data_IF_863575161751
#
_entry.id   IF_863575161751
#
_cell.length_a   1.000
_cell.length_b   1.000
_cell.length_c   1.000
_cell.angle_alpha   90.00
_cell.angle_beta   90.00
_cell.angle_gamma   90.00
#
_symmetry.space_group_name_H-M   'P 1'
#
loop_
_entity.id
_entity.type
_entity.pdbx_description
1 polymer ?
#
# COMPACT_ATOMS: atom_id res chain seq x y z
N UNK A 1 -19.56 4.55 13.58
CA UNK A 1 -20.34 4.39 12.50
C UNK A 1 -19.00 5.53 11.46
N UNK A 2 -18.24 4.39 10.43
CA UNK A 2 -17.20 5.27 9.55
C UNK A 2 -17.23 4.69 8.17
N UNK A 3 -17.45 5.43 7.05
CA UNK A 3 -17.26 5.24 5.23
C UNK A 3 -16.40 4.04 5.29
N UNK A 4 -16.88 3.08 4.50
CA UNK A 4 -15.92 2.08 4.12
C UNK A 4 -16.24 1.42 2.69
N UNK A 5 -15.09 1.14 1.89
CA UNK A 5 -15.49 0.44 0.37
C UNK A 5 -15.34 -1.09 1.46
N UNK A 6 -16.97 -1.69 1.50
CA UNK A 6 -16.73 -2.87 1.84
C UNK A 6 -17.10 -4.00 0.90
N UNK A 7 -16.25 -4.78 0.75
CA UNK A 7 -16.17 -6.05 -0.22
C UNK A 7 -17.57 -7.82 0.47
N UNK A 8 -18.28 -8.08 -0.29
CA UNK A 8 -18.94 -9.02 0.33
C UNK A 8 -19.02 -10.42 -0.84
N UNK A 9 -19.09 -11.27 0.06
CA UNK A 9 -19.47 -12.83 -0.99
C UNK A 9 -20.67 -13.45 -0.50
N UNK A 10 -21.76 -13.74 -0.84
CA UNK A 10 -22.72 -14.83 -0.45
C UNK A 10 -23.53 -15.76 -1.65
N UNK A 11 -24.13 -16.12 -1.47
CA UNK A 11 -25.19 -16.84 -2.34
C UNK A 11 -25.94 -15.50 -3.51
N UNK A 12 -26.05 -14.49 -3.16
CA UNK A 12 -26.12 -12.94 -4.16
C UNK A 12 -24.97 -12.79 -4.99
N UNK A 13 -23.99 -13.16 -4.86
CA UNK A 13 -22.62 -13.16 -5.45
C UNK A 13 -21.35 -12.27 -4.81
N UNK A 14 -20.18 -12.05 -5.28
CA UNK A 14 -19.15 -11.06 -5.16
C UNK A 14 -19.74 -9.19 -5.61
N UNK A 15 -20.10 -8.35 -4.45
CA UNK A 15 -20.30 -7.00 -4.61
C UNK A 15 -18.70 -6.36 -3.68
N UNK A 16 -19.43 -4.95 -4.27
CA UNK A 16 -18.09 -4.09 -3.77
C UNK A 16 -19.13 -2.76 -3.29
N UNK A 17 -18.65 -2.31 -2.33
CA UNK A 17 -19.53 -1.14 -2.29
C UNK A 17 -19.17 0.16 -1.00
N UNK A 18 -19.38 1.05 -1.12
CA UNK A 18 -19.02 2.28 -0.44
C UNK A 18 -20.40 2.02 0.72
N UNK A 19 -20.00 2.08 1.86
CA UNK A 19 -21.04 2.01 2.72
C UNK A 19 -20.57 2.23 3.87
N UNK A 20 -21.68 2.81 4.74
CA UNK A 20 -21.46 2.87 6.48
C UNK A 20 -21.40 1.33 7.42
N UNK A 21 -20.21 1.63 8.28
CA UNK A 21 -19.84 0.38 8.86
C UNK A 21 -19.80 0.28 10.18
N UNK A 22 -20.43 -0.33 11.41
CA UNK A 22 -20.27 -0.18 12.73
C UNK A 22 -18.81 -0.22 13.25
N UNK A 23 -18.35 0.52 14.06
CA UNK A 23 -17.12 0.60 15.21
C UNK A 23 -16.99 -0.88 15.67
N UNK A 24 -17.71 -1.50 15.99
CA UNK A 24 -17.72 -2.99 16.59
C UNK A 24 -17.70 -3.89 15.82
N UNK A 25 -17.67 -3.72 14.45
CA UNK A 25 -17.40 -4.71 13.27
C UNK A 25 -16.09 -4.65 13.35
N UNK A 26 -15.20 -3.34 13.31
CA UNK A 26 -13.71 -3.89 12.65
C UNK A 26 -13.58 -4.78 14.06
N UNK A 27 -11.75 -5.09 13.10
CA UNK A 27 -11.53 -6.43 13.39
C UNK A 27 -10.32 -6.56 14.66
N UNK A 28 -9.85 -7.68 14.83
CA UNK A 28 -9.11 -7.45 16.38
C UNK A 28 -7.94 -6.62 15.56
N UNK A 29 -7.07 -6.21 16.53
CA UNK A 29 -6.06 -5.54 16.72
C UNK A 29 -6.16 -4.73 18.19
N UNK A 30 -4.72 -3.88 18.24
CA UNK A 30 -4.12 -3.28 19.39
C UNK A 30 -4.45 -1.47 18.99
N UNK A 31 -4.11 -1.36 18.22
CA UNK A 31 -3.89 0.02 17.25
C UNK A 31 -5.29 0.45 16.18
N UNK A 32 -6.16 1.32 16.68
CA UNK A 32 -7.00 2.22 15.95
C UNK A 32 -6.74 3.19 15.54
N UNK A 33 -6.94 3.56 13.97
CA UNK A 33 -6.51 4.35 13.28
C UNK A 33 -7.35 5.42 12.87
N UNK A 34 -7.58 6.65 12.76
CA UNK A 34 -8.16 7.46 11.45
C UNK A 34 -7.39 7.42 10.52
N UNK A 35 -7.98 6.58 9.20
CA UNK A 35 -6.95 6.84 7.67
C UNK A 35 -6.93 8.64 7.36
N UNK A 36 -6.26 9.24 7.08
CA UNK A 36 -6.10 10.14 6.44
C UNK A 36 -5.65 10.12 4.62
N UNK A 37 -5.16 9.25 4.12
CA UNK A 37 -4.72 8.61 3.01
C UNK A 37 -4.87 7.09 2.98
N UNK A 38 -5.08 6.24 1.59
CA UNK A 38 -4.62 5.23 1.29
C UNK A 38 -4.20 5.23 -0.39
N UNK A 39 -3.60 3.86 -0.95
CA UNK A 39 -3.40 4.18 -2.29
C UNK A 39 -4.34 3.34 -2.78
N UNK A 40 -4.09 3.37 -4.26
CA UNK A 40 -4.59 2.51 -5.13
C UNK A 40 -3.83 1.31 -5.77
N UNK A 41 -3.57 0.23 -5.42
CA UNK A 41 -2.58 -0.57 -5.96
C UNK A 41 -3.15 -1.74 -7.12
N UNK A 42 -2.96 -2.37 -8.29
CA UNK A 42 -3.66 -3.15 -8.80
C UNK A 42 -3.82 -4.27 -8.28
N UNK A 43 -3.85 -5.01 -6.80
CA UNK A 43 -4.38 -5.85 -6.20
C UNK A 43 -5.56 -5.22 -5.40
N UNK A 44 -5.61 -4.32 -5.34
CA UNK A 44 -6.72 -3.47 -5.03
C UNK A 44 -7.69 -3.09 -5.52
N UNK A 45 -7.69 -3.10 -7.33
CA UNK A 45 -8.44 -3.03 -7.76
C UNK A 45 -8.99 -4.57 -8.06
N UNK A 46 -7.96 -5.40 -8.36
CA UNK A 46 -8.20 -7.08 -8.29
C UNK A 46 -9.63 -7.50 -7.29
N UNK A 47 -8.92 -6.65 -5.75
CA UNK A 47 -9.79 -7.56 -5.05
C UNK A 47 -11.14 -6.58 -5.08
N UNK A 48 -11.44 -5.35 -5.44
CA UNK A 48 -12.59 -4.45 -4.99
C UNK A 48 -13.82 -5.11 -6.63
N UNK A 49 -13.20 -5.57 -7.61
CA UNK A 49 -13.69 -5.94 -8.90
C UNK A 49 -14.12 -8.05 -8.31
N UNK A 50 -13.27 -8.71 -7.89
CA UNK A 50 -13.58 -9.61 -8.13
C UNK A 50 -12.50 -10.15 -9.06
N UNK A 51 -11.93 -9.63 -9.33
CA UNK A 51 -11.30 -10.14 -11.18
C UNK A 51 -9.53 -11.16 -10.73
N UNK A 52 -9.58 -11.25 -9.06
CA UNK A 52 -8.27 -12.06 -8.50
C UNK A 52 -8.55 -12.75 -7.23
N UNK A 53 -8.12 -13.61 -6.73
CA UNK A 53 -8.36 -14.21 -5.76
C UNK A 53 -7.99 -13.74 -4.83
N UNK A 54 -7.49 -12.28 -4.31
CA UNK A 54 -6.63 -11.46 -3.61
C UNK A 54 -7.84 -11.72 -2.17
N UNK A 55 -9.45 -11.52 -1.92
CA UNK A 55 -9.99 -11.21 -1.14
C UNK A 55 -9.91 -13.10 -0.75
N UNK A 56 -8.84 -13.27 0.56
CA UNK A 56 -9.36 -14.65 1.45
C UNK A 56 -10.22 -14.59 2.67
N UNK A 57 -10.91 -13.63 2.88
CA UNK A 57 -12.39 -13.79 4.32
C UNK A 57 -13.19 -12.44 3.60
N UNK A 58 -14.34 -12.77 4.48
CA UNK A 58 -15.51 -11.77 3.70
C UNK A 58 -16.41 -11.47 5.20
N UNK A 59 -16.78 -10.54 5.38
CA UNK A 59 -16.62 -9.45 4.20
C UNK A 59 -15.22 -8.40 4.49
N UNK A 60 -14.67 -7.55 3.76
CA UNK A 60 -13.45 -7.44 3.15
C UNK A 60 -13.90 -5.95 3.27
N UNK A 61 -12.74 -4.87 4.23
CA UNK A 61 -12.37 -3.68 3.78
C UNK A 61 -11.52 -3.74 2.85
N UNK A 62 -10.97 -3.21 1.44
CA UNK A 62 -9.16 -3.25 0.89
C UNK A 62 -8.50 -2.48 1.13
N UNK A 63 -7.59 -2.24 0.38
CA UNK A 63 -6.59 -1.05 0.57
C UNK A 63 -5.50 -1.98 1.50
N UNK A 64 -4.14 -2.45 0.18
CA UNK A 64 -2.86 -2.78 1.40
C UNK A 64 -2.11 -1.91 1.84
N UNK A 65 -2.04 -0.06 1.78
CA UNK A 65 -1.47 0.86 2.17
C UNK A 65 -2.37 1.62 3.42
N UNK A 66 -1.96 2.23 4.30
CA UNK A 66 -3.00 3.58 4.68
C UNK A 66 -1.68 4.01 5.32
N UNK A 67 -2.04 5.41 5.97
CA UNK A 67 -1.86 6.66 6.64
C UNK A 67 -2.35 7.33 7.24
N UNK A 68 -2.05 7.22 8.40
CA UNK A 68 -3.04 8.35 9.47
C UNK A 68 -3.00 8.54 10.79
N UNK A 69 -3.63 8.99 11.73
CA UNK A 69 -3.47 9.18 13.05
C UNK A 69 -3.79 8.34 14.26
N UNK A 70 -3.34 7.79 14.91
CA UNK A 70 -3.62 6.76 16.17
C UNK A 70 -4.60 7.25 16.95
N UNK A 71 -6.14 6.81 16.72
CA UNK A 71 -7.32 7.32 17.68
C UNK A 71 -6.92 6.78 19.18
N UNK A 72 -6.79 5.46 19.51
CA UNK A 72 -6.80 4.53 20.47
C UNK A 72 -5.91 3.69 20.21
N UNK A 73 -5.09 3.37 21.59
CA UNK A 73 -3.96 2.64 21.31
C UNK A 73 -3.95 1.70 22.74
N UNK A 74 -3.79 0.34 23.13
CA UNK A 74 -3.57 -0.82 23.66
C UNK A 74 -2.12 -1.18 23.93
N UNK A 75 -1.39 -0.56 22.88
CA UNK A 75 0.11 -1.11 22.83
C UNK A 75 1.15 0.07 23.21
N UNK A 76 1.95 -0.46 24.05
CA UNK A 76 3.48 0.36 24.49
C UNK A 76 3.86 1.40 23.57
N UNK A 77 4.05 0.86 22.04
CA UNK A 77 4.97 1.34 21.17
C UNK A 77 3.38 2.87 20.28
N UNK A 78 2.95 2.40 20.53
CA UNK A 78 1.84 3.91 19.86
C UNK A 78 0.53 4.32 21.14
N UNK A 79 0.37 5.88 20.57
CA UNK A 79 -0.71 6.48 21.57
C UNK A 79 -1.28 7.32 20.96
N UNK A 80 -2.70 7.84 20.87
CA UNK A 80 -3.41 8.46 20.59
C UNK A 80 -2.65 9.70 19.98
N UNK A 81 -3.10 10.03 18.82
CA UNK A 81 -2.02 11.61 18.07
C UNK A 81 -0.94 11.21 17.24
N UNK A 82 -0.27 9.91 17.48
CA UNK A 82 0.76 9.47 16.64
C UNK A 82 0.55 9.25 15.09
N UNK A 83 1.32 9.97 14.36
CA UNK A 83 1.41 9.33 12.76
C UNK A 83 2.21 8.36 12.60
N UNK A 84 1.39 7.15 11.99
CA UNK A 84 1.19 5.67 11.47
C UNK A 84 1.24 5.82 10.01
N UNK A 85 2.04 4.98 9.61
CA UNK A 85 1.64 4.50 8.25
C UNK A 85 2.09 2.71 8.26
N UNK A 86 1.03 1.91 7.02
CA UNK A 86 1.35 0.17 7.07
C UNK A 86 1.11 0.02 5.48
N UNK A 87 1.91 -0.88 5.43
CA UNK A 87 2.36 -1.61 4.27
C UNK A 87 2.20 -2.90 4.13
N UNK A 88 1.26 -3.57 3.38
CA UNK A 88 1.26 -5.14 2.91
C UNK A 88 1.19 -5.79 4.45
N UNK A 89 0.89 -6.80 4.91
CA UNK A 89 0.76 -7.60 6.33
C UNK A 89 0.17 -8.32 6.30
N UNK A 90 -0.60 -8.05 5.01
CA UNK A 90 -1.99 -9.38 4.17
C UNK A 90 -3.53 -8.37 4.59
N UNK A 91 -3.35 -7.08 4.62
CA UNK A 91 -4.34 -6.14 4.97
C UNK A 91 -4.61 -6.04 3.80
N UNK A 92 -5.86 -6.00 3.83
CA UNK A 92 -6.92 -5.91 2.66
C UNK A 92 -6.90 -7.28 2.00
N UNK A 93 -6.40 -8.50 2.31
CA UNK A 93 -6.57 -9.61 1.80
C UNK A 93 -6.95 -10.95 2.73
N UNK A 94 -6.40 -10.70 3.87
CA UNK A 94 -7.07 -11.81 5.45
C UNK A 94 -7.05 -10.23 6.50
N UNK A 95 -7.31 -9.32 6.74
CA UNK A 95 -7.60 -8.36 7.60
C UNK A 95 -7.82 -7.05 7.10
N UNK A 96 -8.85 -6.44 7.42
CA UNK A 96 -8.93 -5.03 6.63
C UNK A 96 -8.21 -4.33 6.63
N UNK A 97 -8.46 -3.36 5.54
CA UNK A 97 -7.34 -2.59 4.97
C UNK A 97 -7.43 -1.13 4.83
N UNK A 98 -6.97 -0.21 4.15
CA UNK A 98 -6.77 1.08 4.40
C UNK A 98 -8.28 1.95 3.65
N UNK A 99 -8.78 1.12 2.74
CA UNK A 99 -9.84 2.20 1.80
C UNK A 99 -11.25 1.98 2.70
N UNK A 100 -11.05 2.76 3.99
CA UNK A 100 -11.75 2.94 5.28
C UNK A 100 -11.78 4.40 5.60
N UNK A 101 -12.42 5.12 6.42
CA UNK A 101 -11.80 6.46 7.57
C UNK A 101 -11.16 5.77 9.04
N UNK A 102 -11.62 4.47 9.13
CA UNK A 102 -11.16 4.06 10.32
C UNK A 102 -10.56 2.18 9.72
N UNK A 103 -9.27 1.42 10.21
CA UNK A 103 -9.05 0.67 10.65
C UNK A 103 -8.29 0.50 11.98
N UNK A 104 -8.56 -0.50 12.54
CA UNK A 104 -8.24 -1.40 13.53
C UNK A 104 -6.89 -2.39 13.36
N UNK A 105 -6.00 -2.45 13.82
CA UNK A 105 -4.32 -2.95 12.80
C UNK A 105 -3.50 -3.41 14.04
N UNK A 106 -2.71 -4.56 14.51
CA UNK A 106 -1.65 -4.86 15.24
C UNK A 106 -0.54 -3.57 15.23
N UNK A 107 0.06 -3.33 16.06
CA UNK A 107 1.04 -2.13 16.36
C UNK A 107 2.27 -2.74 16.03
N UNK A 108 2.28 -3.89 15.91
CA UNK A 108 3.95 -4.61 15.19
C UNK A 108 4.04 -4.28 13.08
N UNK A 109 2.58 -4.04 12.79
CA UNK A 109 2.57 -4.02 11.37
C UNK A 109 2.50 -2.21 11.31
N UNK A 110 2.50 -1.74 11.99
CA UNK A 110 2.37 0.25 12.09
C UNK A 110 4.09 0.33 12.17
N UNK A 111 3.96 1.40 11.24
CA UNK A 111 5.36 2.29 11.87
C UNK A 111 5.26 3.92 11.27
N UNK A 112 6.20 4.37 12.78
CA UNK A 112 6.01 6.12 12.14
C UNK A 112 6.56 6.17 10.92
N UNK A 113 6.16 7.24 10.52
CA UNK A 113 6.37 8.05 9.04
C UNK A 113 7.55 8.69 9.55
N UNK A 114 8.76 9.08 8.84
CA UNK A 114 9.75 10.09 8.75
C UNK A 114 9.13 11.35 8.72
N UNK A 115 9.84 11.72 9.40
CA UNK A 115 9.22 13.67 9.39
C UNK A 115 9.12 14.27 8.57
N UNK A 116 9.94 14.22 7.70
CA UNK A 116 9.87 14.71 6.70
C UNK A 116 9.06 14.62 5.73
N UNK A 117 7.91 13.84 5.92
CA UNK A 117 6.86 13.38 4.97
C UNK A 117 5.71 13.32 5.69
N UNK A 118 4.91 14.23 4.95
CA UNK A 118 2.97 14.35 5.22
C UNK A 118 2.77 12.81 4.75
N UNK A 119 1.82 12.51 6.06
CA UNK A 119 0.73 11.48 5.70
C UNK A 119 0.25 10.78 3.38
N UNK A 120 -0.34 12.20 2.63
CA UNK A 120 0.20 11.78 1.74
C UNK A 120 1.14 11.45 0.92
N UNK A 121 2.34 12.14 0.83
CA UNK A 121 3.43 11.90 0.27
C UNK A 121 4.14 10.41 0.97
N UNK A 122 3.95 9.65 2.04
CA UNK A 122 3.99 8.76 2.45
C UNK A 122 2.91 7.68 1.75
N UNK A 123 2.15 7.75 1.05
CA UNK A 123 1.47 7.08 0.42
C UNK A 123 1.28 7.01 -1.23
N UNK A 124 1.66 8.60 -1.66
CA UNK A 124 2.06 8.84 -2.73
C UNK A 124 3.40 7.63 -3.35
N UNK A 125 4.33 7.28 -1.83
CA UNK A 125 5.50 6.45 -1.84
C UNK A 125 4.50 4.76 -2.14
N UNK A 126 3.62 4.59 -1.34
CA UNK A 126 2.94 3.65 -1.07
C UNK A 126 4.00 2.02 -1.17
N UNK A 127 3.08 1.19 -1.47
CA UNK A 127 3.96 -0.44 -1.48
C UNK A 127 4.43 -0.15 -2.86
N UNK A 128 4.03 0.40 -3.98
CA UNK A 128 5.13 0.48 -5.49
C UNK A 128 6.50 1.14 -5.08
N UNK A 129 6.63 2.54 -4.70
CA UNK A 129 7.62 3.26 -4.39
C UNK A 129 8.51 2.44 -2.99
N UNK A 130 7.72 1.65 -2.11
CA UNK A 130 8.89 0.86 -0.51
C UNK A 130 9.01 -0.68 -1.98
N UNK A 131 8.57 -1.15 -2.58
CA UNK A 131 8.69 -2.62 -3.64
C UNK A 131 10.25 -1.90 -4.60
N UNK A 132 10.32 -0.67 -5.41
CA UNK A 132 11.07 -0.34 -6.27
C UNK A 132 12.33 -0.14 -5.38
N UNK A 133 12.12 0.44 -4.16
CA UNK A 133 13.13 0.95 -3.68
C UNK A 133 14.23 -0.46 -2.67
N UNK A 134 13.34 -1.37 -2.31
CA UNK A 134 13.49 -2.73 -1.96
C UNK A 134 14.56 -3.48 -2.89
N UNK A 135 14.48 -3.36 -4.15
CA UNK A 135 14.86 -4.08 -5.46
C UNK A 135 16.02 -3.17 -5.61
N UNK A 136 16.65 -1.99 -5.21
CA UNK A 136 17.31 -1.15 -5.60
C UNK A 136 18.40 -1.75 -4.82
N UNK A 137 17.79 -1.63 -3.73
CA UNK A 137 18.95 -1.79 -2.07
C UNK A 137 19.47 -3.61 -2.59
N UNK A 138 18.75 -4.08 -3.13
CA UNK A 138 19.07 -5.72 -3.29
C UNK A 138 19.96 -5.71 -4.27
N UNK A 139 20.02 -5.13 -5.21
CA UNK A 139 21.00 -4.87 -6.54
C UNK A 139 22.30 -3.98 -5.95
N UNK A 140 21.97 -3.33 -4.98
CA UNK A 140 23.13 -2.65 -4.37
C UNK A 140 24.16 -3.84 -3.37
N UNK A 141 23.76 -4.43 -2.48
CA UNK A 141 24.04 -5.22 -1.57
C UNK A 141 24.85 -6.63 -2.58
N UNK A 142 23.56 -6.78 -3.72
CA UNK A 142 24.83 -7.93 -4.71
C UNK A 142 26.11 -7.14 -5.61
N UNK A 143 26.26 -5.93 -4.91
CA UNK A 143 27.56 -5.09 -5.71
C UNK A 143 27.27 -4.58 -7.30
N UNK A 144 26.28 -4.72 -7.51
CA UNK A 144 25.78 -3.82 -8.71
C UNK A 144 26.03 -2.54 -8.18
N UNK A 145 26.63 -1.71 -9.13
CA UNK A 145 27.02 0.09 -9.30
C UNK A 145 26.92 0.54 -10.88
N UNK A 146 26.50 1.80 -10.72
CA UNK A 146 26.78 2.31 -11.72
C UNK A 146 27.62 2.22 -13.34
N UNK A 147 28.69 2.15 -12.52
CA UNK A 147 29.62 1.99 -13.94
C UNK A 147 30.01 0.28 -14.25
N UNK A 148 28.94 -0.54 -13.85
CA UNK A 148 28.60 -1.65 -14.36
C UNK A 148 27.80 -2.02 -16.16
N UNK A 149 27.52 -1.07 -16.50
CA UNK A 149 26.57 -0.88 -17.28
C UNK A 149 24.63 -0.77 -17.05
N UNK A 150 23.91 -1.04 -18.04
CA UNK A 150 22.54 -0.60 -17.79
C UNK A 150 22.05 -1.26 -17.28
N UNK A 151 20.96 -1.12 -16.50
CA UNK A 151 19.94 -1.40 -15.73
C UNK A 151 18.50 -1.67 -16.27
N UNK A 152 18.24 -3.09 -16.70
CA UNK A 152 16.89 -3.08 -17.65
C UNK A 152 15.53 -3.08 -16.31
N UNK A 153 14.75 -2.21 -16.74
CA UNK A 153 13.45 -2.36 -15.53
C UNK A 153 12.01 -2.31 -16.66
N UNK A 154 12.03 -3.74 -16.71
CA UNK A 154 10.38 -4.04 -17.38
C UNK A 154 9.24 -3.37 -16.64
N UNK A 155 8.52 -3.25 -17.38
CA UNK A 155 6.55 -2.67 -16.66
C UNK A 155 7.00 -1.27 -16.53
N UNK A 156 8.29 -0.21 -16.96
CA UNK A 156 8.43 0.90 -16.28
C UNK A 156 7.16 1.65 -16.27
N UNK A 157 6.29 1.65 -16.61
CA UNK A 157 5.50 2.56 -17.02
C UNK A 157 3.93 2.01 -15.91
N UNK A 158 4.46 1.39 -14.84
CA UNK A 158 3.51 0.68 -13.81
C UNK A 158 4.21 1.58 -12.28
N UNK A 159 3.72 1.36 -11.68
CA UNK A 159 3.80 1.96 -10.16
C UNK A 159 5.06 1.66 -9.54
N UNK A 160 5.80 0.10 -9.85
CA UNK A 160 7.07 0.16 -9.32
C UNK A 160 8.12 0.28 -10.25
N UNK A 161 7.49 0.04 -11.27
CA UNK A 161 8.83 0.34 -12.82
C UNK A 161 8.93 1.90 -12.76
N UNK A 162 8.34 2.59 -12.71
CA UNK A 162 8.52 4.26 -12.88
C UNK A 162 8.68 4.65 -11.74
N UNK A 163 8.75 4.52 -10.84
CA UNK A 163 9.47 4.91 -9.36
C UNK A 163 10.58 4.11 -9.30
N UNK A 164 11.06 3.17 -9.52
CA UNK A 164 12.19 2.39 -10.12
C UNK A 164 13.31 2.83 -10.96
N UNK A 165 12.60 3.43 -12.31
CA UNK A 165 13.48 3.65 -13.44
C UNK A 165 14.29 5.48 -12.56
N UNK A 166 12.93 5.75 -11.61
CA UNK A 166 13.27 7.73 -11.35
C UNK A 166 14.31 7.13 -10.00
N UNK A 167 14.22 6.12 -9.07
CA UNK A 167 15.11 6.04 -7.89
C UNK A 167 16.86 5.78 -9.03
N UNK A 168 16.61 4.49 -9.55
CA UNK A 168 18.15 4.27 -10.42
C UNK A 168 18.70 5.59 -10.91
N UNK A 169 17.65 6.28 -11.43
CA UNK A 169 18.30 7.23 -12.45
C UNK A 169 19.08 8.39 -11.17
N UNK A 170 18.45 8.50 -10.35
CA UNK A 170 18.95 9.89 -9.65
C UNK A 170 20.21 8.91 -9.15
N UNK A 171 19.95 7.73 -8.86
CA UNK A 171 20.93 7.25 -8.09
C UNK A 171 22.63 7.09 -8.90
N UNK A 172 22.27 7.55 -10.12
CA UNK A 172 23.69 7.59 -11.22
C UNK A 172 23.57 6.50 -12.40
N UNK A 173 22.78 5.54 -11.77
CA UNK A 173 22.19 4.21 -13.35
C UNK A 173 22.20 4.85 -14.59
N UNK A 174 22.83 4.16 -15.27
CA UNK A 174 22.13 4.23 -17.02
C UNK A 174 20.91 3.13 -17.02
N UNK A 175 19.91 3.65 -17.02
CA UNK A 175 18.25 2.83 -17.59
C UNK A 175 17.83 2.56 -18.54
N UNK A 176 17.32 1.49 -19.15
CA UNK A 176 16.55 1.05 -19.91
C UNK A 176 15.18 0.86 -19.39
N UNK A 177 14.16 1.19 -19.97
CA UNK A 177 12.98 1.48 -19.58
C UNK A 177 12.24 0.45 -20.55
N UNK A 178 11.94 -0.49 -19.97
CA UNK A 178 11.15 -1.15 -21.08
C UNK A 178 9.03 -1.09 -21.03
N UNK A 179 8.49 -1.29 -21.65
CA UNK A 179 7.14 -0.78 -21.43
C UNK A 179 5.97 -1.78 -22.82
N UNK A 180 5.13 -1.95 -22.34
CA UNK A 180 4.44 -2.97 -23.68
C UNK A 180 3.36 -1.40 -23.94
N UNK A 181 3.29 -0.59 -23.78
CA UNK A 181 2.34 0.40 -23.26
C UNK A 181 3.52 1.97 -24.49
N UNK A 182 3.53 2.01 -25.97
CA UNK A 182 4.62 2.66 -26.32
C UNK A 182 3.65 3.89 -26.02
N UNK A 183 2.78 4.37 -25.88
CA UNK A 183 2.01 6.11 -25.39
C UNK A 183 2.16 5.96 -24.31
N UNK A 184 3.50 5.27 -23.77
CA UNK A 184 3.67 6.18 -22.19
C UNK A 184 5.37 6.25 -22.58
N UNK A 185 6.02 6.53 -23.60
CA UNK A 185 7.38 6.66 -23.37
C UNK A 185 7.86 7.76 -23.05
N UNK A 186 6.77 9.06 -23.28
CA UNK A 186 7.26 10.50 -22.82
C UNK A 186 6.99 10.61 -21.42
N UNK A 187 6.32 9.55 -20.61
CA UNK A 187 6.07 9.24 -19.48
C UNK A 187 7.55 9.56 -18.08
#
# INVERSE_FOLDING_TARGET
MFKAILIEKDEAGYRSQLTEVDDAQLPEGDVTVRVEYSTLNYKDGLAITGKGPVVRRFPMVPGIDLAGIVEHSDSTEFKAGDRVLLNGWGVGEVHWGGLAERARLKSQWLIKPPAAFSARQTMEIGTAGYTAMLSVIALEKQGVRPEHGEILVTGAAGGVGSVAVALLAQLGYTVVAVTGRPQTADY
#
